data_IF_159858099295
#
_entry.id   IF_159858099295
#
_cell.length_a   1.000
_cell.length_b   1.000
_cell.length_c   1.000
_cell.angle_alpha   90.00
_cell.angle_beta   90.00
_cell.angle_gamma   90.00
#
_symmetry.space_group_name_H-M   'P 1'
#
loop_
_entity.id
_entity.type
_entity.pdbx_description
1 polymer ?
#
# COMPACT_ATOMS: atom_id res chain seq x y z
N UNK A 1 6.33 -1.06 -11.18
CA UNK A 1 6.73 -2.12 -10.53
C UNK A 1 6.18 -2.06 -9.46
N UNK A 2 5.40 -3.34 -8.59
CA UNK A 2 5.32 -3.27 -7.01
C UNK A 2 5.51 -4.58 -6.68
N UNK A 3 6.33 -4.94 -5.80
CA UNK A 3 6.77 -6.22 -5.43
C UNK A 3 6.74 -6.72 -3.57
N UNK A 4 5.84 -7.71 -3.62
CA UNK A 4 5.71 -8.24 -2.63
C UNK A 4 6.35 -9.90 -2.22
N UNK A 5 6.46 -9.48 -0.90
CA UNK A 5 8.00 -10.64 -0.31
C UNK A 5 7.53 -10.97 1.04
N UNK A 6 7.74 -11.75 1.41
CA UNK A 6 6.95 -12.58 2.53
C UNK A 6 8.59 -12.80 3.64
N UNK A 7 8.43 -12.82 4.91
CA UNK A 7 9.16 -13.30 5.75
C UNK A 7 8.57 -14.07 6.54
N UNK A 8 9.29 -14.85 7.10
CA UNK A 8 8.68 -16.21 8.29
C UNK A 8 9.68 -16.48 9.73
N UNK A 9 9.16 -16.54 10.65
CA UNK A 9 9.89 -16.85 11.86
C UNK A 9 11.20 -17.51 11.74
N UNK A 10 12.19 -17.32 12.36
CA UNK A 10 13.09 -18.80 12.45
C UNK A 10 13.29 -19.94 12.22
N UNK A 11 12.44 -20.52 12.74
CA UNK A 11 12.23 -22.27 13.71
C UNK A 11 12.30 -23.01 12.64
N UNK A 12 11.78 -22.31 11.27
CA UNK A 12 11.63 -23.31 10.50
C UNK A 12 12.55 -23.73 9.17
N UNK A 13 13.69 -24.87 9.47
CA UNK A 13 14.97 -24.77 8.43
C UNK A 13 14.53 -24.31 7.23
N UNK A 14 13.16 -24.58 6.18
CA UNK A 14 13.18 -24.27 5.40
C UNK A 14 12.42 -23.51 5.06
N UNK A 15 12.60 -22.04 5.00
CA UNK A 15 11.90 -21.21 4.51
C UNK A 15 12.55 -20.95 2.59
N UNK A 16 11.05 -21.19 2.05
CA UNK A 16 10.66 -21.03 0.87
C UNK A 16 10.13 -18.96 0.44
N UNK A 17 11.16 -18.11 0.56
CA UNK A 17 11.28 -16.55 0.61
C UNK A 17 9.60 -16.62 -1.12
N UNK A 18 8.64 -16.03 -0.79
CA UNK A 18 7.88 -16.39 -1.68
C UNK A 18 7.82 -14.64 -2.21
N UNK A 19 7.92 -14.66 -3.56
CA UNK A 19 7.84 -13.03 -4.16
C UNK A 19 6.72 -13.14 -5.27
N UNK A 20 6.21 -12.05 -5.08
CA UNK A 20 5.36 -11.60 -6.34
C UNK A 20 5.95 -10.37 -6.83
N UNK A 21 6.00 -10.32 -7.78
CA UNK A 21 5.98 -8.94 -8.95
C UNK A 21 5.00 -8.29 -10.10
N UNK A 22 4.53 -7.18 -9.89
CA UNK A 22 3.56 -7.42 -10.63
C UNK A 22 3.84 -5.44 -11.14
N UNK A 23 4.27 -5.92 -12.83
CA UNK A 23 4.43 -4.48 -13.53
C UNK A 23 3.59 -3.58 -14.04
N UNK A 24 4.14 -2.53 -13.06
CA UNK A 24 2.83 -1.21 -13.55
C UNK A 24 3.57 -0.29 -13.29
N UNK A 25 3.07 0.98 -14.11
CA UNK A 25 3.58 2.32 -13.79
C UNK A 25 3.10 2.97 -12.98
N UNK A 26 3.21 4.03 -12.58
CA UNK A 26 2.61 5.26 -10.85
C UNK A 26 1.68 5.83 -11.84
N UNK A 27 0.41 5.72 -12.23
CA UNK A 27 -0.13 6.51 -13.04
C UNK A 27 -1.66 6.09 -12.25
N UNK A 28 -2.44 6.89 -12.67
CA UNK A 28 -3.44 6.65 -11.33
C UNK A 28 -5.01 7.08 -12.42
N UNK A 29 -4.66 6.60 -13.55
CA UNK A 29 -6.06 6.59 -14.22
C UNK A 29 -5.87 5.30 -15.38
N UNK A 30 -7.24 4.25 -14.96
CA UNK A 30 -7.25 3.31 -16.23
C UNK A 30 -6.95 3.39 -17.47
N UNK A 31 -6.98 4.53 -17.95
CA UNK A 31 -6.79 4.60 -19.75
C UNK A 31 -5.25 4.62 -20.33
N UNK A 32 -4.04 5.23 -18.79
CA UNK A 32 -2.86 4.90 -19.38
C UNK A 32 -2.53 3.69 -19.32
N UNK A 33 -1.22 3.67 -20.37
CA UNK A 33 -0.40 3.06 -20.59
C UNK A 33 0.14 1.97 -19.29
N UNK A 34 0.29 0.81 -18.90
CA UNK A 34 1.22 -0.04 -17.93
C UNK A 34 0.01 0.76 -16.46
N UNK A 35 -1.15 1.35 -16.43
CA UNK A 35 -2.09 1.35 -15.45
C UNK A 35 -2.22 0.03 -14.33
N UNK A 36 -2.62 0.25 -13.18
CA UNK A 36 -2.97 -0.69 -12.65
C UNK A 36 -4.51 -1.48 -12.67
N UNK A 37 -4.77 -2.64 -13.14
CA UNK A 37 -6.11 -2.97 -13.58
C UNK A 37 -6.32 -3.81 -12.53
N UNK A 38 -7.51 -4.57 -12.75
CA UNK A 38 -8.10 -5.72 -11.89
C UNK A 38 -7.80 -6.90 -11.98
N UNK A 39 -7.51 -7.04 -12.85
CA UNK A 39 -6.03 -8.64 -13.16
C UNK A 39 -4.62 -8.25 -12.42
N UNK A 40 -4.00 -7.47 -12.19
CA UNK A 40 -2.86 -7.04 -11.06
C UNK A 40 -3.61 -7.22 -9.92
N UNK A 41 -5.16 -6.99 -9.02
CA UNK A 41 -5.35 -6.95 -8.08
C UNK A 41 -5.97 -8.28 -8.27
N UNK A 42 -6.40 -8.85 -8.83
CA UNK A 42 -6.58 -10.79 -9.20
C UNK A 42 -5.18 -11.18 -8.36
N UNK A 43 -4.01 -10.96 -9.03
CA UNK A 43 -3.04 -11.62 -9.01
C UNK A 43 -2.29 -11.62 -7.32
N UNK A 44 -2.45 -10.21 -7.11
CA UNK A 44 -2.03 -9.84 -5.73
C UNK A 44 -2.89 -10.86 -4.37
N UNK A 45 -4.35 -10.57 -4.71
CA UNK A 45 -5.25 -10.98 -3.62
C UNK A 45 -4.86 -12.39 -3.68
N UNK A 46 -5.08 -13.42 -4.91
CA UNK A 46 -4.41 -15.03 -5.53
C UNK A 46 -2.97 -15.25 -4.31
N UNK A 47 -2.18 -14.38 -4.69
CA UNK A 47 -0.90 -14.37 -3.82
C UNK A 47 -0.98 -14.66 -2.73
N UNK A 48 -1.77 -13.50 -2.09
CA UNK A 48 -1.94 -12.89 -0.47
C UNK A 48 -2.59 -14.38 0.10
N UNK A 49 -3.87 -14.89 -0.71
CA UNK A 49 -4.62 -16.42 -0.43
C UNK A 49 -4.06 -17.11 -0.41
N UNK A 50 -3.23 -17.38 -1.16
CA UNK A 50 -2.06 -18.62 -0.88
C UNK A 50 -0.96 -19.04 -0.12
N UNK A 51 -0.28 -17.75 0.51
CA UNK A 51 0.70 -17.48 1.54
C UNK A 51 0.35 -18.69 2.42
N UNK A 52 1.35 -19.71 2.66
CA UNK A 52 0.97 -20.34 4.35
C UNK A 52 0.90 -19.60 5.68
N UNK A 53 0.05 -19.95 6.78
CA UNK A 53 -0.25 -19.32 7.74
C UNK A 53 1.26 -19.10 8.72
N UNK A 54 2.54 -19.56 8.21
CA UNK A 54 3.61 -19.60 8.91
C UNK A 54 3.87 -18.14 8.31
N UNK A 55 3.31 -17.48 7.63
CA UNK A 55 4.09 -16.00 7.33
C UNK A 55 3.96 -15.28 8.24
N UNK A 56 5.02 -14.37 8.79
CA UNK A 56 4.30 -13.16 9.74
C UNK A 56 4.51 -11.76 9.09
N UNK A 57 5.35 -11.98 8.20
CA UNK A 57 5.88 -10.34 7.81
C UNK A 57 5.55 -10.46 5.80
N UNK A 58 4.97 -9.59 5.71
CA UNK A 58 5.00 -9.09 4.36
C UNK A 58 5.85 -8.33 3.94
N UNK A 59 6.43 -7.67 2.97
CA UNK A 59 7.02 -6.83 2.52
C UNK A 59 6.39 -5.76 1.26
N UNK A 60 5.89 -4.78 1.25
CA UNK A 60 5.00 -4.56 0.14
C UNK A 60 6.36 -3.11 -0.92
N UNK A 61 6.84 -3.53 -1.64
CA UNK A 61 7.80 -2.46 -2.08
C UNK A 61 7.78 -1.77 -3.77
N UNK A 62 7.66 -0.39 -4.00
CA UNK A 62 8.01 0.38 -5.22
C UNK A 62 8.86 0.80 -5.07
N UNK A 63 9.32 1.22 -6.71
CA UNK A 63 10.54 2.10 -7.30
C UNK A 63 10.92 3.54 -5.99
N UNK A 64 9.11 3.97 -5.50
CA UNK A 64 9.31 5.13 -5.06
C UNK A 64 9.81 5.01 -3.44
N UNK A 65 8.48 3.85 -3.26
CA UNK A 65 8.55 3.37 -1.97
C UNK A 65 7.48 4.27 -1.19
N UNK A 66 6.69 5.30 -1.91
CA UNK A 66 5.83 6.06 -0.75
C UNK A 66 4.51 5.96 -2.14
N UNK A 67 3.97 5.81 -3.09
CA UNK A 67 3.32 5.67 -3.85
C UNK A 67 2.84 4.21 -3.64
N UNK A 68 2.84 3.71 -5.00
CA UNK A 68 2.39 2.33 -5.66
C UNK A 68 2.20 1.29 -4.35
N UNK A 69 3.52 0.79 -3.55
CA UNK A 69 3.35 0.34 -2.26
C UNK A 69 2.83 0.58 -1.40
N UNK A 70 2.61 1.79 -1.54
CA UNK A 70 1.62 2.52 -0.11
C UNK A 70 -0.23 2.47 -0.18
N UNK A 71 -0.28 2.39 -1.53
CA UNK A 71 -1.94 2.27 -2.19
C UNK A 71 -1.90 0.62 -1.77
N UNK A 72 -0.94 0.14 -2.07
CA UNK A 72 -1.02 -1.42 -1.98
C UNK A 72 -1.97 -1.95 -0.84
N UNK A 73 -0.78 -1.27 0.38
CA UNK A 73 -0.61 -1.89 1.24
C UNK A 73 -1.57 -0.94 2.25
N UNK A 74 -2.37 -0.02 2.29
CA UNK A 74 -3.54 0.23 2.68
C UNK A 74 -4.86 -0.51 2.51
N UNK A 75 -4.79 -0.57 0.78
CA UNK A 75 -5.64 -1.73 0.76
C UNK A 75 -5.69 -3.17 1.61
N UNK A 76 -4.69 -3.90 1.53
CA UNK A 76 -4.25 -4.74 2.61
C UNK A 76 -4.48 -4.93 3.60
N UNK A 77 -4.50 -3.26 4.37
CA UNK A 77 -4.91 -3.41 6.07
C UNK A 77 -6.66 -3.65 5.92
N UNK A 78 -7.11 -3.02 4.68
CA UNK A 78 -8.02 -3.31 5.24
C UNK A 78 -8.93 -4.22 4.74
N UNK A 79 -8.64 -5.40 4.03
CA UNK A 79 -8.97 -6.82 3.63
C UNK A 79 -8.47 -7.76 4.88
N UNK A 80 -7.60 -7.02 6.08
CA UNK A 80 -7.13 -7.75 7.15
C UNK A 80 -7.85 -7.39 8.40
N UNK A 81 -8.91 -6.30 8.19
CA UNK A 81 -9.83 -5.74 9.52
C UNK A 81 -8.94 -4.83 9.80
N UNK A 82 -7.90 -4.15 9.74
CA UNK A 82 -6.77 -3.25 10.50
C UNK A 82 -7.39 -1.72 9.41
N UNK A 83 -7.16 -0.89 10.33
CA UNK A 83 -7.07 0.59 9.97
C UNK A 83 -6.00 1.16 8.87
N UNK A 84 -6.29 1.81 7.36
CA UNK A 84 -5.75 2.11 6.88
C UNK A 84 -5.20 3.42 6.87
N UNK A 85 -5.57 4.30 8.27
CA UNK A 85 -4.65 5.50 8.36
C UNK A 85 -3.74 5.87 8.92
N UNK A 86 -2.96 5.10 9.20
CA UNK A 86 -1.10 5.12 9.14
C UNK A 86 -0.73 5.31 7.72
N UNK A 87 -1.09 4.97 6.93
CA UNK A 87 -0.83 4.90 5.51
C UNK A 87 -1.16 6.35 5.12
N UNK A 88 -2.41 6.65 5.23
CA UNK A 88 -2.97 8.22 4.68
C UNK A 88 -2.40 9.12 5.45
N UNK A 89 -2.46 9.51 7.00
CA UNK A 89 -1.92 9.87 7.81
C UNK A 89 -0.46 10.47 7.55
N UNK A 90 0.49 9.35 7.02
CA UNK A 90 1.84 9.46 6.77
C UNK A 90 2.34 10.60 5.84
N UNK A 91 2.83 11.95 6.17
CA UNK A 91 3.23 13.27 5.11
C UNK A 91 4.03 12.58 4.49
N UNK A 92 4.49 11.41 3.93
CA UNK A 92 6.19 11.13 3.44
C UNK A 92 5.45 9.95 2.41
N UNK A 93 3.98 9.87 2.21
CA UNK A 93 3.18 9.17 1.20
C UNK A 93 2.33 9.98 0.25
N UNK A 94 2.41 9.26 -0.67
CA UNK A 94 1.46 9.89 -1.83
C UNK A 94 0.91 8.22 -2.49
N UNK A 95 -0.32 7.67 -1.47
CA UNK A 95 -0.45 6.57 -1.76
C UNK A 95 -1.40 6.56 -3.16
N UNK A 96 -0.64 5.84 -3.76
CA UNK A 96 -1.81 5.82 -5.46
C UNK A 96 -2.56 5.31 -5.09
N UNK A 97 -3.81 6.01 -5.61
CA UNK A 97 -5.06 5.57 -5.07
C UNK A 97 -6.11 4.39 -6.24
N UNK A 98 -5.56 4.46 -7.64
CA UNK A 98 -6.42 3.73 -8.52
C UNK A 98 -5.49 2.19 -7.85
N UNK A 99 -4.30 2.27 -7.22
CA UNK A 99 -4.01 0.76 -6.89
C UNK A 99 -4.66 0.17 -5.70
N UNK A 100 -5.36 1.20 -4.54
CA UNK A 100 -5.75 1.29 -4.03
C UNK A 100 -7.46 0.97 -3.79
N UNK A 101 -7.41 1.08 -4.71
CA UNK A 101 -9.22 1.19 -5.10
C UNK A 101 -10.03 0.18 -5.62
N UNK A 102 -8.91 -0.22 -6.75
CA UNK A 102 -8.49 -1.89 -7.48
C UNK A 102 -8.58 -2.62 -6.83
N UNK A 103 -7.94 -3.18 -5.65
CA UNK A 103 -7.67 -4.03 -4.78
C UNK A 103 -8.86 -4.09 -3.62
N UNK A 104 -8.92 -2.96 -3.18
CA UNK A 104 -11.20 -2.72 -2.44
C UNK A 104 -11.76 -3.55 -3.02
N UNK A 105 -11.69 -2.77 -4.26
CA UNK A 105 -13.39 -3.53 -5.62
C UNK A 105 -13.04 -5.30 -5.65
N UNK A 106 -12.06 -5.30 -6.59
CA UNK A 106 -11.79 -6.68 -6.30
C UNK A 106 -11.51 -7.65 -5.14
N UNK A 107 -11.38 -7.57 -3.92
CA UNK A 107 -11.43 -8.39 -2.39
C UNK A 107 -13.09 -8.14 -2.34
N UNK A 108 -13.70 -7.14 -2.49
CA UNK A 108 -15.39 -6.93 -2.43
C UNK A 108 -15.49 -6.10 -1.46
N UNK A 109 -14.76 -4.83 -0.89
CA UNK A 109 -14.84 -3.72 -0.19
C UNK A 109 -15.07 -2.55 -1.17
N UNK A 110 -16.82 -1.99 -0.77
CA UNK A 110 -16.65 -0.98 -1.57
C UNK A 110 -16.26 -0.01 -0.84
N UNK A 111 -15.73 0.71 -1.90
CA UNK A 111 -15.06 1.91 -1.74
C UNK A 111 -15.47 2.86 -2.57
N UNK A 112 -16.72 3.65 -2.52
CA UNK A 112 -17.18 4.98 -3.34
C UNK A 112 -15.80 6.41 -3.44
N UNK A 113 -16.37 7.19 -3.99
CA UNK A 113 -15.68 8.08 -4.48
C UNK A 113 -15.53 9.57 -3.68
N UNK A 114 -16.38 9.29 -2.57
CA UNK A 114 -16.42 10.23 -1.50
C UNK A 114 -15.09 9.10 -0.38
N UNK A 115 -15.43 8.68 0.20
CA UNK A 115 -14.46 7.83 0.74
C UNK A 115 -13.13 7.48 0.52
N UNK A 116 -12.88 7.25 -1.17
CA UNK A 116 -11.60 8.12 -1.42
C UNK A 116 -10.64 9.05 -1.94
N UNK A 117 -12.30 10.28 -1.97
CA UNK A 117 -11.78 11.81 -1.52
C UNK A 117 -11.30 12.22 -0.49
N UNK A 118 -12.34 11.25 1.10
CA UNK A 118 -11.78 11.77 2.34
C UNK A 118 -10.03 11.23 2.47
N UNK A 119 -9.88 10.16 2.17
CA UNK A 119 -8.55 9.53 2.31
C UNK A 119 -7.60 10.35 1.80
N UNK A 120 -7.55 10.82 0.36
CA UNK A 120 -6.79 12.13 -0.65
C UNK A 120 -6.22 13.42 0.34
N UNK A 121 -7.86 13.76 1.18
CA UNK A 121 -7.82 14.92 1.58
C UNK A 121 -6.95 14.81 3.27
N UNK A 122 -6.84 13.64 4.11
CA UNK A 122 -6.50 13.54 5.25
C UNK A 122 -4.87 13.72 4.89
N UNK A 123 -4.62 12.59 3.58
CA UNK A 123 -3.14 12.76 3.10
C UNK A 123 -2.17 13.94 2.97
N UNK A 124 -3.42 15.04 2.16
CA UNK A 124 -2.84 16.10 1.58
C UNK A 124 -2.73 16.99 2.87
N UNK A 125 -3.95 17.08 3.79
CA UNK A 125 -3.54 17.57 5.09
C UNK A 125 -2.07 17.52 6.30
N UNK A 126 -1.94 16.14 5.71
CA UNK A 126 -0.64 15.30 6.90
C UNK A 126 0.19 15.85 5.88
N UNK A 127 0.56 16.45 4.77
CA UNK A 127 1.66 16.88 3.42
C UNK A 127 1.87 18.20 4.56
N UNK A 128 1.02 19.05 4.07
CA UNK A 128 0.44 20.29 4.17
C UNK A 128 1.35 21.16 6.06
N UNK A 129 0.83 20.06 7.23
CA UNK A 129 1.27 19.97 8.20
C UNK A 129 2.45 20.20 8.43
N UNK A 130 3.06 18.99 7.74
CA UNK A 130 4.54 18.52 7.54
C UNK A 130 5.52 19.49 7.26
N UNK A 131 4.95 20.73 6.26
CA UNK A 131 5.56 21.50 5.67
C UNK A 131 5.54 22.81 6.57
N UNK A 132 4.43 23.10 7.45
CA UNK A 132 4.79 23.78 7.83
C UNK A 132 5.83 24.12 8.92
N UNK A 133 5.75 22.46 9.78
CA UNK A 133 6.36 22.33 10.48
C UNK A 133 8.03 22.15 10.32
N UNK A 134 8.22 22.31 9.25
CA UNK A 134 9.44 21.76 8.53
C UNK A 134 10.19 23.65 8.51
N UNK A 135 9.38 24.16 7.94
CA UNK A 135 9.51 25.50 7.71
C UNK A 135 9.83 26.51 9.25
N UNK A 136 8.98 25.80 10.27
CA UNK A 136 8.73 26.61 11.40
C UNK A 136 10.21 25.69 12.46
N UNK A 137 10.90 24.91 11.40
CA UNK A 137 12.43 24.27 12.16
C UNK A 137 11.81 23.04 12.95
N UNK A 138 10.69 22.50 13.42
CA UNK A 138 10.35 21.65 14.29
C UNK A 138 10.31 20.63 13.03
N UNK A 139 11.47 19.87 13.75
CA UNK A 139 11.56 18.36 12.99
C UNK A 139 10.77 17.00 13.99
N UNK A 140 9.85 16.77 13.68
CA UNK A 140 9.35 15.26 14.15
C UNK A 140 9.77 14.00 13.38
N UNK A 141 10.84 12.97 13.95
CA UNK A 141 11.50 12.20 13.56
C UNK A 141 10.73 10.97 13.71
N UNK A 142 9.79 11.19 12.16
CA UNK A 142 8.67 9.28 12.44
C UNK A 142 9.70 8.30 12.45
N UNK A 143 9.89 7.61 13.52
CA UNK A 143 9.84 6.00 13.33
C UNK A 143 8.88 5.16 12.55
N UNK A 144 9.57 4.66 11.71
CA UNK A 144 8.78 3.38 10.87
C UNK A 144 8.46 2.54 11.56
N UNK A 145 7.99 2.06 12.24
CA UNK A 145 7.91 0.35 12.80
C UNK A 145 7.01 -0.15 11.89
N UNK A 146 7.96 -0.84 10.84
CA UNK A 146 7.60 -2.19 9.96
C UNK A 146 7.55 -3.10 10.83
#
# INVERSE_FOLDING_TARGET
MITLTTRTTPRLNRIKIRKLVVDIQDVESTELYGAFTREHARMIIKFIRNLPECITDLYICCSKGGSRSTGCAAALMLMSNRSDDDVWKNPYYTPNYLVFRELCREFGIDMSDEAVSDRLRINDEAYKTAQKNKNAGKYERWQILM
#
